data_IF_688343254487
#
_entry.id   IF_688343254487
#
_cell.length_a   1.000
_cell.length_b   1.000
_cell.length_c   1.000
_cell.angle_alpha   90.00
_cell.angle_beta   90.00
_cell.angle_gamma   90.00
#
_symmetry.space_group_name_H-M   'P 1'
#
loop_
_entity.id
_entity.type
_entity.pdbx_description
1 polymer ?
#
# COMPACT_ATOMS: atom_id res chain seq x y z
N UNK A 1 -20.83 1.43 8.28
CA UNK A 1 -20.91 2.72 6.91
C UNK A 1 -20.24 2.59 5.98
N UNK A 2 -18.41 2.42 6.06
CA UNK A 2 -17.57 2.61 5.54
C UNK A 2 -17.34 1.65 4.54
N UNK A 3 -17.82 0.14 5.13
CA UNK A 3 -17.25 -0.81 4.31
C UNK A 3 -18.35 -0.94 3.10
N UNK A 4 -19.67 -0.57 3.61
CA UNK A 4 -20.52 -0.13 2.45
C UNK A 4 -19.93 0.34 1.09
N UNK A 5 -19.22 2.03 1.77
CA UNK A 5 -18.59 2.94 0.52
C UNK A 5 -17.93 2.68 -0.22
N UNK A 6 -17.26 2.13 0.88
CA UNK A 6 -15.99 1.41 -0.44
C UNK A 6 -16.29 -0.03 -1.14
N UNK A 7 -17.45 -1.01 -0.57
CA UNK A 7 -18.21 -2.23 -1.72
C UNK A 7 -18.51 -1.64 -2.94
N UNK A 8 -19.04 -0.02 -3.10
CA UNK A 8 -20.10 0.44 -3.84
C UNK A 8 -18.77 1.04 -4.73
N UNK A 9 -18.05 1.90 -4.39
CA UNK A 9 -17.13 2.15 -5.44
C UNK A 9 -16.01 1.11 -6.15
N UNK A 10 -15.96 -0.13 -5.45
CA UNK A 10 -15.19 -1.42 -5.95
C UNK A 10 -16.23 -1.91 -6.97
N UNK A 11 -17.41 -2.02 -7.33
CA UNK A 11 -18.45 -2.44 -8.01
C UNK A 11 -18.37 -1.45 -9.05
N UNK A 12 -18.35 0.00 -8.69
CA UNK A 12 -18.89 1.24 -9.98
C UNK A 12 -16.84 0.63 -10.95
N UNK A 13 -16.15 0.67 -10.29
CA UNK A 13 -15.10 0.35 -10.26
C UNK A 13 -14.74 -0.59 -11.67
N UNK A 14 -15.25 -1.73 -11.44
CA UNK A 14 -15.33 -3.08 -11.87
C UNK A 14 -16.70 -2.86 -13.49
N UNK A 15 -17.67 -2.31 -13.33
CA UNK A 15 -18.53 -1.65 -14.29
C UNK A 15 -18.06 -1.00 -14.99
N UNK A 16 -17.02 0.31 -14.80
CA UNK A 16 -16.16 1.01 -15.84
C UNK A 16 -15.23 0.34 -16.80
N UNK A 17 -14.67 -0.59 -15.56
CA UNK A 17 -13.40 -1.43 -16.61
C UNK A 17 -14.34 -2.53 -17.92
N UNK A 18 -15.24 -2.96 -17.24
CA UNK A 18 -15.93 -3.28 -18.26
C UNK A 18 -16.32 -2.66 -19.59
N UNK A 19 -16.70 -1.42 -19.42
CA UNK A 19 -17.46 -0.85 -20.06
C UNK A 19 -16.43 -0.61 -21.01
N UNK A 20 -15.19 0.32 -20.70
CA UNK A 20 -13.70 0.57 -21.10
C UNK A 20 -13.19 -0.89 -21.78
N UNK A 21 -13.56 -2.20 -21.69
CA UNK A 21 -12.85 -3.55 -21.97
C UNK A 21 -13.92 -3.83 -23.58
N UNK A 22 -15.10 -3.65 -23.37
CA UNK A 22 -16.09 -3.33 -24.69
C UNK A 22 -16.03 -2.36 -25.73
N UNK A 23 -15.56 -1.17 -25.39
CA UNK A 23 -15.20 -0.09 -25.95
C UNK A 23 -14.11 0.04 -26.49
N UNK A 24 -12.75 -1.08 -26.26
CA UNK A 24 -11.52 -1.36 -26.82
C UNK A 24 -11.45 -2.40 -27.30
N UNK A 25 -12.62 -3.42 -27.41
CA UNK A 25 -13.22 -4.47 -28.25
C UNK A 25 -13.79 -3.81 -29.35
N UNK A 26 -14.66 -3.48 -29.10
CA UNK A 26 -15.04 -2.03 -30.59
C UNK A 26 -14.26 -1.43 -31.53
N UNK A 27 -13.23 -0.78 -30.85
CA UNK A 27 -12.42 -0.27 -31.63
C UNK A 27 -11.40 -1.32 -32.17
N UNK A 28 -10.75 -1.86 -31.17
CA UNK A 28 -10.28 -3.36 -32.32
C UNK A 28 -11.02 -3.76 -33.61
N UNK A 29 -12.32 -4.31 -32.89
CA UNK A 29 -13.10 -4.55 -34.39
C UNK A 29 -13.24 -3.83 -35.63
N UNK A 30 -13.24 -2.15 -35.47
CA UNK A 30 -13.16 -1.24 -36.24
C UNK A 30 -12.32 -0.72 -37.10
N UNK A 31 -11.13 -0.95 -36.24
CA UNK A 31 -10.04 -0.83 -36.98
C UNK A 31 -9.50 -1.92 -38.47
N UNK A 32 -10.18 -2.73 -37.63
CA UNK A 32 -9.87 -4.04 -38.30
C UNK A 32 -10.47 -4.34 -39.52
N UNK A 33 -11.60 -3.88 -40.03
CA UNK A 33 -12.54 -4.22 -40.97
C UNK A 33 -11.87 -3.59 -42.18
N UNK A 34 -12.54 -4.07 -43.02
CA UNK A 34 -12.01 -3.75 -44.90
C UNK A 34 -11.98 -2.08 -45.34
N UNK A 35 -13.25 -1.83 -44.56
CA UNK A 35 -13.89 -0.10 -44.45
C UNK A 35 -14.19 0.03 -43.06
N UNK A 36 -13.16 1.10 -42.86
CA UNK A 36 -13.28 1.64 -41.34
C UNK A 36 -13.89 2.65 -41.78
N UNK A 37 -15.02 2.58 -40.22
CA UNK A 37 -15.51 4.26 -40.36
C UNK A 37 -14.74 4.71 -39.53
N UNK A 38 -14.40 6.03 -39.57
CA UNK A 38 -13.84 7.28 -39.20
C UNK A 38 -14.65 7.95 -37.95
N UNK A 39 -15.63 8.05 -37.83
CA UNK A 39 -16.61 8.76 -37.54
C UNK A 39 -16.97 7.89 -36.18
N UNK A 40 -17.46 6.83 -36.47
CA UNK A 40 -17.50 5.78 -35.38
C UNK A 40 -15.98 5.23 -34.56
N UNK A 41 -15.18 5.45 -35.00
CA UNK A 41 -13.81 5.40 -34.56
C UNK A 41 -13.28 6.59 -33.44
N UNK A 42 -13.95 8.00 -34.00
CA UNK A 42 -13.87 9.50 -33.41
C UNK A 42 -14.82 9.26 -31.86
N UNK A 43 -15.54 8.31 -32.19
CA UNK A 43 -16.95 8.16 -31.36
C UNK A 43 -16.20 7.88 -30.24
N UNK A 44 -15.88 6.43 -30.21
CA UNK A 44 -15.24 5.61 -29.88
C UNK A 44 -14.03 5.68 -28.58
N UNK A 45 -13.07 6.98 -29.44
CA UNK A 45 -12.26 7.17 -28.96
C UNK A 45 -12.61 8.56 -27.40
N UNK A 46 -13.70 8.86 -28.09
CA UNK A 46 -14.19 10.28 -27.08
C UNK A 46 -14.79 9.52 -25.89
N UNK A 47 -15.38 8.54 -26.35
CA UNK A 47 -15.92 7.65 -24.87
C UNK A 47 -14.69 6.58 -23.46
N UNK A 48 -13.36 6.52 -24.55
CA UNK A 48 -12.56 5.72 -24.22
C UNK A 48 -11.82 6.69 -23.23
N UNK A 49 -11.88 8.15 -23.65
CA UNK A 49 -11.28 9.16 -23.15
C UNK A 49 -11.93 9.80 -21.70
N UNK A 50 -13.49 10.02 -21.88
CA UNK A 50 -14.17 9.72 -20.39
C UNK A 50 -14.37 8.58 -19.39
N UNK A 51 -14.25 7.63 -20.32
CA UNK A 51 -14.46 6.67 -18.92
C UNK A 51 -12.82 5.77 -18.66
N UNK A 52 -11.93 6.14 -19.08
CA UNK A 52 -10.44 6.36 -18.60
C UNK A 52 -10.22 7.45 -17.56
N UNK A 53 -11.23 8.94 -17.87
CA UNK A 53 -10.99 9.71 -16.78
C UNK A 53 -11.76 9.24 -15.66
N UNK A 54 -13.12 9.10 -15.80
CA UNK A 54 -14.01 8.07 -14.97
C UNK A 54 -13.19 6.54 -13.85
N UNK A 55 -12.82 6.01 -14.75
CA UNK A 55 -11.84 4.99 -14.33
C UNK A 55 -10.38 5.42 -12.98
N UNK A 56 -9.73 6.97 -13.38
CA UNK A 56 -8.71 7.36 -12.57
C UNK A 56 -9.67 8.18 -11.56
N UNK A 57 -10.35 9.12 -11.40
CA UNK A 57 -10.86 9.35 -10.35
C UNK A 57 -11.29 8.42 -8.84
N UNK A 58 -12.35 7.41 -9.79
CA UNK A 58 -13.10 5.64 -8.50
C UNK A 58 -11.24 5.75 -8.45
N UNK A 59 -10.39 5.07 -8.76
CA UNK A 59 -9.19 4.84 -8.06
C UNK A 59 -8.28 5.73 -7.29
N UNK A 60 -8.70 6.58 -7.53
CA UNK A 60 -7.85 7.86 -6.16
C UNK A 60 -9.21 8.42 -4.94
N UNK A 61 -9.96 8.18 -5.57
CA UNK A 61 -11.46 7.68 -4.21
C UNK A 61 -11.03 6.86 -3.68
N UNK A 62 -10.67 5.32 -4.05
CA UNK A 62 -10.40 3.85 -3.37
C UNK A 62 -9.38 4.34 -2.61
N UNK A 63 -7.97 4.65 -3.27
CA UNK A 63 -6.84 5.15 -2.88
C UNK A 63 -6.64 6.20 -1.72
N UNK A 64 -7.59 7.94 -1.67
CA UNK A 64 -7.60 8.21 -0.09
C UNK A 64 -8.80 7.82 0.69
N UNK A 65 -9.80 6.47 0.19
CA UNK A 65 -10.63 5.80 1.39
C UNK A 65 -9.41 5.12 2.14
N UNK A 66 -8.50 4.45 1.82
CA UNK A 66 -7.40 3.34 1.82
C UNK A 66 -7.30 4.52 3.53
N UNK A 67 -7.23 3.66 4.52
CA UNK A 67 -6.63 4.50 5.86
C UNK A 67 -5.26 4.05 6.06
N UNK A 68 -4.12 4.79 5.52
CA UNK A 68 -2.38 4.70 5.60
C UNK A 68 -2.32 5.13 6.97
N UNK A 69 -2.87 5.82 7.83
CA UNK A 69 -2.81 6.60 8.86
C UNK A 69 -2.53 5.50 10.30
N UNK A 70 -3.54 4.58 9.92
CA UNK A 70 -3.54 3.52 11.08
C UNK A 70 -2.31 2.93 11.31
N UNK A 71 -2.52 1.93 9.98
CA UNK A 71 -0.46 1.29 9.36
C UNK A 71 0.56 2.20 9.85
N UNK A 72 0.42 3.85 9.51
CA UNK A 72 1.48 4.49 9.77
C UNK A 72 2.08 4.71 11.58
N UNK A 73 0.54 4.95 12.25
CA UNK A 73 0.75 4.49 13.48
C UNK A 73 0.97 3.44 13.82
N UNK A 74 0.73 2.13 13.61
CA UNK A 74 1.33 1.09 14.12
C UNK A 74 2.81 1.22 13.84
N UNK A 75 3.08 1.00 13.17
CA UNK A 75 4.35 1.10 12.27
C UNK A 75 5.70 2.07 13.36
N UNK A 76 4.96 3.46 14.05
CA UNK A 76 5.60 3.77 14.62
C UNK A 76 5.24 3.89 16.06
N UNK A 77 4.48 2.97 16.63
CA UNK A 77 4.23 2.36 17.94
C UNK A 77 5.21 1.13 18.10
N UNK A 78 5.36 0.40 16.76
CA UNK A 78 5.74 -0.78 17.03
C UNK A 78 8.21 -0.12 16.74
N UNK A 79 8.48 0.80 16.47
CA UNK A 79 9.48 1.37 15.97
C UNK A 79 9.77 1.87 17.36
N UNK A 80 8.81 2.74 18.08
CA UNK A 80 9.30 2.77 19.14
C UNK A 80 9.43 1.88 20.53
N UNK A 81 8.36 0.81 20.40
CA UNK A 81 8.68 -0.28 21.12
C UNK A 81 10.11 -1.50 20.91
N UNK A 82 10.19 -1.21 19.85
CA UNK A 82 11.69 -2.08 19.59
C UNK A 82 12.75 -1.22 20.04
N UNK A 83 13.13 0.13 20.37
CA UNK A 83 13.75 1.17 20.74
C UNK A 83 14.03 0.84 22.39
N UNK A 84 13.02 0.55 23.13
CA UNK A 84 12.94 0.69 24.37
C UNK A 84 13.57 -0.88 24.77
N UNK A 85 13.15 -1.89 23.49
CA UNK A 85 13.81 -3.44 23.60
C UNK A 85 15.39 -3.27 23.69
N UNK A 86 15.34 -2.89 22.69
CA UNK A 86 17.03 -2.12 22.24
C UNK A 86 17.68 -1.42 23.44
N UNK A 87 17.11 -0.32 23.97
CA UNK A 87 17.88 0.25 25.34
C UNK A 87 17.99 -0.63 26.68
N UNK A 88 16.91 -1.29 26.65
CA UNK A 88 16.93 -1.99 27.94
C UNK A 88 18.08 -3.09 28.23
N UNK A 89 17.75 -3.65 26.62
CA UNK A 89 19.07 -5.14 26.69
C UNK A 89 20.33 -4.75 26.52
N UNK A 90 20.48 -3.53 26.06
CA UNK A 90 21.86 -2.67 26.52
C UNK A 90 22.45 -2.32 27.27
N UNK A 91 21.29 -1.82 28.76
CA UNK A 91 21.89 -1.05 30.05
C UNK A 91 21.43 -2.70 31.11
N UNK A 92 21.08 -3.73 30.42
CA UNK A 92 21.05 -4.95 31.78
C UNK A 92 22.15 -5.40 31.35
N UNK A 93 23.04 -5.52 29.76
CA UNK A 93 23.61 -6.07 29.39
C UNK A 93 25.08 -5.21 30.04
N UNK A 94 25.16 -3.97 30.20
CA UNK A 94 26.07 -3.26 31.07
C UNK A 94 26.17 -3.69 32.63
N UNK A 95 24.90 -3.36 32.81
CA UNK A 95 25.14 -3.73 34.35
C UNK A 95 25.47 -5.10 34.82
N UNK A 96 25.31 -6.26 34.14
CA UNK A 96 25.98 -7.27 34.39
C UNK A 96 26.96 -7.60 33.85
N UNK A 97 27.77 -6.72 32.86
CA UNK A 97 29.79 -6.84 32.96
C UNK A 97 29.75 -6.07 33.88
N UNK A 98 28.94 -4.87 34.37
CA UNK A 98 29.56 -3.92 35.52
C UNK A 98 30.08 -5.29 37.27
N UNK A 99 28.41 -5.80 37.14
CA UNK A 99 28.58 -6.57 38.19
C UNK A 99 29.44 -7.84 38.12
N UNK A 100 30.05 -8.34 37.06
CA UNK A 100 31.00 -9.74 37.21
C UNK A 100 32.37 -9.03 37.38
N UNK A 101 32.74 -7.63 36.70
CA UNK A 101 34.18 -7.28 36.90
C UNK A 101 34.58 -6.61 39.18
N UNK A 102 32.86 -6.35 39.23
CA UNK A 102 33.13 -6.35 40.39
C UNK A 102 33.63 -7.80 41.28
N UNK A 103 32.73 -8.52 40.72
CA UNK A 103 32.94 -9.94 41.54
C UNK A 103 34.21 -10.33 41.34
N UNK A 104 34.97 -10.30 40.68
CA UNK A 104 36.58 -10.68 40.02
C UNK A 104 37.82 -9.60 40.37
N UNK A 105 36.81 -8.39 41.22
CA UNK A 105 38.16 -7.31 41.90
C UNK A 105 37.65 -8.00 43.48
N UNK A 106 37.02 -8.61 43.43
CA UNK A 106 36.67 -8.87 45.02
C UNK A 106 37.37 -10.07 45.70
N UNK A 107 37.31 -10.87 44.62
CA UNK A 107 37.88 -12.46 44.81
C UNK A 107 38.85 -12.31 43.81
N UNK A 108 39.97 -11.70 43.33
CA UNK A 108 40.81 -12.14 42.99
C UNK A 108 41.57 -13.34 42.94
N UNK A 109 41.15 -14.43 42.21
CA UNK A 109 41.60 -15.62 42.38
C UNK A 109 43.58 -15.64 41.97
N UNK A 110 43.84 -15.94 42.99
CA UNK A 110 45.94 -16.25 43.39
C UNK A 110 45.90 -17.01 41.89
N UNK A 111 46.41 -16.80 40.88
CA UNK A 111 47.13 -17.39 39.71
C UNK A 111 48.69 -17.96 40.72
N UNK A 112 48.84 -19.30 41.25
CA UNK A 112 49.88 -19.64 41.47
C UNK A 112 50.64 -19.66 40.17
#
# INVERSE_FOLDING_TARGET
MADDAMNKLKKKRASVRTTITKTVKNIETEINKPEVSVDALEELLEHIKIYSEDLNAINTEIENAVDITELDNELKSATEYRDKIITWTFRAGKKIRELSKTIQRKFPQHRK
#
